data_IF_066884345037
#
_entry.id   IF_066884345037
#
_cell.length_a   1.000
_cell.length_b   1.000
_cell.length_c   1.000
_cell.angle_alpha   90.00
_cell.angle_beta   90.00
_cell.angle_gamma   90.00
#
_symmetry.space_group_name_H-M   'P 1'
#
loop_
_entity.id
_entity.type
_entity.pdbx_description
1 polymer ?
#
# COMPACT_ATOMS: atom_id res chain seq x y z
N UNK A 1 -3.25 -14.29 17.97
CA UNK A 1 -2.44 -14.08 17.53
C UNK A 1 -2.83 -13.42 16.85
N UNK A 2 -2.49 -13.28 17.14
CA UNK A 2 -2.28 -12.77 16.65
C UNK A 2 -2.77 -11.86 16.01
N UNK A 3 -2.37 -11.67 15.76
CA UNK A 3 -2.35 -10.85 14.64
C UNK A 3 -0.69 -11.12 14.22
N UNK A 4 -0.73 -11.94 12.89
CA UNK A 4 0.56 -11.74 12.65
C UNK A 4 1.06 -10.36 11.88
N UNK A 5 0.12 -9.28 11.46
CA UNK A 5 0.63 -7.91 11.04
C UNK A 5 1.17 -7.61 12.27
N UNK A 6 2.50 -6.73 11.29
CA UNK A 6 3.48 -5.91 11.52
C UNK A 6 2.36 -4.82 11.50
N UNK A 7 2.43 -4.09 12.90
CA UNK A 7 1.81 -2.67 13.18
C UNK A 7 1.90 -1.63 11.79
N UNK A 8 3.40 -1.73 11.04
CA UNK A 8 3.03 -0.68 9.76
C UNK A 8 2.36 -1.12 8.56
N UNK A 9 2.71 -2.72 8.54
CA UNK A 9 1.70 -3.41 7.75
C UNK A 9 0.32 -2.99 7.90
N UNK A 10 -0.02 -3.75 9.00
CA UNK A 10 -1.71 -3.53 9.19
C UNK A 10 -1.72 -1.64 8.79
N UNK A 11 -1.59 -0.65 9.41
CA UNK A 11 -1.36 0.55 9.02
C UNK A 11 -1.77 1.11 7.10
N UNK A 12 -0.94 0.74 6.76
CA UNK A 12 -0.55 0.93 5.40
C UNK A 12 -1.83 -0.15 5.14
N UNK A 13 -2.53 -1.17 5.20
CA UNK A 13 -3.36 -1.31 4.60
C UNK A 13 -4.53 -0.53 4.75
N UNK A 14 -5.10 -0.11 6.13
CA UNK A 14 -6.09 0.55 6.26
C UNK A 14 -6.25 1.71 5.74
N UNK A 15 -4.59 2.39 5.38
CA UNK A 15 -4.53 3.78 4.45
C UNK A 15 -5.22 3.23 2.68
N UNK A 16 -4.45 2.35 2.46
CA UNK A 16 -5.20 1.64 1.22
C UNK A 16 -6.02 1.69 0.89
N UNK A 17 -6.93 1.12 2.35
CA UNK A 17 -8.43 0.67 1.87
C UNK A 17 -9.22 2.06 1.94
N UNK A 18 -8.58 2.84 2.64
CA UNK A 18 -9.46 4.46 3.40
C UNK A 18 -9.27 5.25 1.46
N UNK A 19 -8.15 4.85 1.06
CA UNK A 19 -7.82 5.94 -0.20
C UNK A 19 -8.50 5.58 -1.37
N UNK A 20 -8.53 3.98 -1.67
CA UNK A 20 -9.56 3.36 -2.62
C UNK A 20 -10.62 3.53 -2.91
N UNK A 21 -11.28 3.54 -1.23
CA UNK A 21 -12.92 3.52 -1.26
C UNK A 21 -12.93 4.81 -1.48
N UNK A 22 -12.60 6.34 -0.90
CA UNK A 22 -12.70 7.64 -1.38
C UNK A 22 -12.21 7.58 -3.53
N UNK A 23 -11.07 7.16 -4.10
CA UNK A 23 -11.06 7.49 -5.44
C UNK A 23 -11.98 6.57 -5.95
N UNK A 24 -12.77 5.10 -5.56
CA UNK A 24 -13.62 4.26 -6.02
C UNK A 24 -14.81 4.56 -5.88
N UNK A 25 -15.04 5.66 -4.51
CA UNK A 25 -16.69 5.43 -4.45
C UNK A 25 -17.16 4.92 -3.86
N UNK A 26 -16.46 3.93 -3.07
CA UNK A 26 -17.08 2.72 -2.47
C UNK A 26 -16.82 2.84 -1.26
N UNK A 27 -17.72 2.12 0.10
CA UNK A 27 -18.24 1.96 1.43
C UNK A 27 -16.52 1.18 1.65
N UNK A 28 -15.59 1.66 2.53
CA UNK A 28 -14.52 0.94 3.04
C UNK A 28 -14.59 -0.62 2.78
N UNK A 29 -15.61 -0.72 3.89
CA UNK A 29 -15.98 -2.28 3.86
C UNK A 29 -16.09 -3.15 2.63
N UNK A 30 -16.11 -2.94 1.57
CA UNK A 30 -16.42 -3.57 -0.10
C UNK A 30 -15.06 -3.59 -0.28
N UNK A 31 -14.23 -2.81 0.25
CA UNK A 31 -12.63 -3.17 -0.40
C UNK A 31 -11.64 -4.37 -0.11
N UNK A 32 -11.95 -5.19 -0.76
CA UNK A 32 -11.15 -6.34 -0.12
C UNK A 32 -10.08 -6.40 -0.66
N UNK A 33 -9.05 -6.61 1.06
CA UNK A 33 -7.49 -6.56 0.51
C UNK A 33 -6.45 -7.65 -0.22
N UNK A 34 -7.54 -8.63 -0.24
CA UNK A 34 -6.95 -10.02 -1.16
C UNK A 34 -7.67 -9.78 -2.46
N UNK A 35 -8.27 -9.11 -2.95
CA UNK A 35 -8.84 -8.78 -4.07
C UNK A 35 -7.97 -8.16 -5.21
N UNK A 36 -7.08 -8.62 -6.30
CA UNK A 36 -6.63 -8.02 -7.13
C UNK A 36 -7.48 -6.56 -7.70
N UNK A 37 -6.06 -5.18 -7.56
CA UNK A 37 -6.62 -4.38 -7.87
C UNK A 37 -7.42 -4.29 -9.23
N UNK A 38 -7.31 -4.97 -10.50
CA UNK A 38 -7.97 -4.93 -11.25
C UNK A 38 -9.71 -5.48 -10.82
N UNK A 39 -9.89 -6.11 -10.06
CA UNK A 39 -11.24 -6.89 -9.60
C UNK A 39 -11.67 -5.79 -9.21
N UNK A 40 -11.15 -4.43 -8.43
CA UNK A 40 -11.28 -3.60 -7.24
C UNK A 40 -11.54 -2.36 -8.35
N UNK A 41 -11.62 -2.22 -9.90
CA UNK A 41 -11.90 -0.88 -10.31
C UNK A 41 -10.71 -0.23 -10.84
N UNK A 42 -9.51 -0.78 -10.28
CA UNK A 42 -8.66 0.09 -10.02
C UNK A 42 -7.76 0.18 -11.26
N UNK A 43 -7.74 1.46 -11.94
CA UNK A 43 -6.99 1.73 -13.36
C UNK A 43 -5.63 1.64 -13.35
N UNK A 44 -4.79 2.11 -14.19
CA UNK A 44 -3.49 2.66 -14.17
C UNK A 44 -3.35 4.37 -14.04
N UNK A 45 -3.99 5.12 -13.62
CA UNK A 45 -4.07 6.15 -13.52
C UNK A 45 -4.71 6.30 -11.34
N UNK A 46 -5.51 5.13 -11.22
CA UNK A 46 -5.42 5.23 -9.90
C UNK A 46 -4.38 4.47 -9.47
N UNK A 47 -3.91 3.15 -9.64
CA UNK A 47 -2.94 2.85 -9.11
C UNK A 47 -1.73 3.98 -8.84
N UNK A 48 -1.69 4.61 -9.98
CA UNK A 48 -0.51 5.89 -9.21
C UNK A 48 -1.01 6.64 -8.21
N UNK A 49 -1.94 7.29 -8.43
CA UNK A 49 -2.18 7.85 -7.21
C UNK A 49 -2.06 7.24 -5.72
N UNK A 50 -2.64 5.80 -6.07
CA UNK A 50 -2.14 4.94 -4.88
C UNK A 50 -0.91 5.16 -4.28
N UNK A 51 0.22 4.58 -4.98
CA UNK A 51 1.75 4.91 -5.12
C UNK A 51 1.83 5.99 -4.31
N UNK A 52 1.46 7.26 -4.98
CA UNK A 52 1.96 8.37 -4.61
C UNK A 52 1.77 9.02 -3.20
N UNK A 53 0.57 8.45 -2.95
CA UNK A 53 -0.22 8.93 -1.84
C UNK A 53 0.65 7.88 -0.81
N UNK A 54 1.13 7.05 -0.79
CA UNK A 54 1.84 6.08 -0.12
C UNK A 54 3.66 6.51 0.12
N UNK A 55 3.74 7.31 -1.55
CA UNK A 55 5.26 7.62 -0.87
C UNK A 55 5.15 9.20 -0.43
N UNK A 56 4.43 9.77 -0.58
CA UNK A 56 4.43 11.42 0.54
C UNK A 56 4.39 10.57 1.72
N UNK A 57 3.63 9.77 2.37
CA UNK A 57 3.27 9.60 3.73
C UNK A 57 4.45 9.37 3.72
N UNK A 58 5.32 8.04 3.67
CA UNK A 58 6.37 7.09 3.96
C UNK A 58 7.41 7.35 3.54
N UNK A 59 7.23 8.99 2.81
CA UNK A 59 8.63 9.14 2.16
C UNK A 59 9.60 8.47 1.77
N UNK A 60 8.96 7.42 0.95
CA UNK A 60 9.73 6.17 0.22
C UNK A 60 9.63 6.75 -1.35
N UNK A 61 10.08 5.31 -2.11
CA UNK A 61 9.96 5.36 -3.84
C UNK A 61 9.17 4.21 -4.20
N UNK A 62 8.14 4.40 -4.48
CA UNK A 62 7.59 2.94 -4.96
C UNK A 62 7.75 3.51 -7.03
N UNK A 63 8.42 2.67 -7.48
CA UNK A 63 7.73 2.63 -9.17
C UNK A 63 6.51 2.17 -9.19
N UNK A 64 6.41 2.63 -10.41
CA UNK A 64 4.73 1.79 -10.88
C UNK A 64 5.03 0.49 -11.20
N UNK A 65 5.82 -0.27 -11.43
CA UNK A 65 5.58 -1.72 -11.50
C UNK A 65 5.62 -2.17 -10.51
N UNK A 66 5.60 -1.59 -8.77
CA UNK A 66 4.77 -2.03 -7.87
C UNK A 66 3.41 -2.56 -7.98
N UNK A 67 2.96 -1.76 -8.16
CA UNK A 67 1.44 -2.07 -8.38
C UNK A 67 1.33 -3.69 -9.26
N UNK A 68 2.29 -4.27 -10.26
CA UNK A 68 2.16 -5.12 -11.45
C UNK A 68 2.71 -6.14 -10.40
N UNK A 69 3.87 -6.35 -9.51
CA UNK A 69 4.58 -7.22 -8.45
C UNK A 69 4.08 -7.67 -7.54
N UNK A 70 2.82 -6.19 -6.89
CA UNK A 70 1.90 -6.61 -5.56
C UNK A 70 0.74 -6.57 -5.80
N UNK A 71 -0.04 -7.44 -6.51
CA UNK A 71 -1.35 -7.02 -7.12
C UNK A 71 -2.54 -6.83 -6.58
N UNK A 72 -2.58 -6.97 -4.76
CA UNK A 72 -3.46 -6.50 -3.74
C UNK A 72 -2.86 -5.68 -3.01
N UNK A 73 -4.13 -5.22 -1.92
CA UNK A 73 -3.46 -4.52 -1.11
C UNK A 73 -2.90 -5.39 0.05
N UNK A 74 -2.95 -6.23 0.25
CA UNK A 74 -2.70 -6.98 1.34
C UNK A 74 -1.02 -7.19 1.01
N UNK A 75 -0.27 -7.69 -0.51
CA UNK A 75 0.47 -7.91 -0.85
C UNK A 75 1.60 -6.86 -1.06
N UNK A 76 0.89 -5.30 -1.09
CA UNK A 76 1.43 -4.31 -1.16
C UNK A 76 1.66 -3.94 -0.28
N UNK A 77 0.94 -3.94 0.82
CA UNK A 77 1.39 -3.20 2.52
C UNK A 77 2.27 -4.22 2.46
N UNK A 78 2.85 -5.30 2.72
CA UNK A 78 3.72 -5.75 2.81
C UNK A 78 5.14 -5.74 2.61
N UNK A 79 4.54 -5.57 1.10
CA UNK A 79 6.18 -4.73 0.21
C UNK A 79 6.66 -3.17 0.85
N UNK A 80 5.81 -2.38 1.06
CA UNK A 80 5.75 -1.02 1.50
C UNK A 80 6.32 -1.07 2.50
N UNK A 81 5.66 -1.64 3.69
CA UNK A 81 6.01 -2.03 4.84
C UNK A 81 7.84 -2.40 5.41
N UNK A 82 7.98 -3.17 4.53
CA UNK A 82 9.47 -3.92 3.95
C UNK A 82 10.14 -2.65 3.67
N UNK A 83 9.93 -1.91 2.55
CA UNK A 83 10.44 -0.59 1.91
C UNK A 83 10.70 0.42 3.00
N UNK A 84 10.05 0.28 3.97
CA UNK A 84 9.72 1.63 4.87
C UNK A 84 10.96 1.39 5.89
N UNK A 85 11.31 -0.02 6.03
CA UNK A 85 11.64 -0.99 7.26
C UNK A 85 13.31 0.16 7.06
N UNK A 86 13.41 -0.99 5.58
CA UNK A 86 14.36 -0.91 4.62
C UNK A 86 15.23 0.86 4.57
N UNK A 87 14.52 1.69 3.99
CA UNK A 87 14.58 2.75 4.35
C UNK A 87 15.11 3.32 5.48
N UNK A 88 14.16 3.27 6.45
CA UNK A 88 14.67 3.81 7.69
C UNK A 88 16.20 3.16 8.41
N UNK A 89 16.85 1.90 8.01
CA UNK A 89 17.48 1.40 9.02
C UNK A 89 18.88 2.33 8.04
N UNK A 90 18.76 2.46 6.49
CA UNK A 90 19.33 3.10 5.52
C UNK A 90 20.05 4.35 6.07
N UNK A 91 18.95 5.32 6.51
CA UNK A 91 18.75 6.38 6.93
C UNK A 91 19.67 6.73 7.93
N UNK A 92 19.08 5.73 8.70
CA UNK A 92 20.13 5.41 10.07
C UNK A 92 21.87 5.39 9.97
N UNK A 93 21.80 4.42 9.47
CA UNK A 93 23.28 4.26 9.07
C UNK A 93 23.83 5.38 8.58
N UNK A 94 23.23 5.77 7.69
CA UNK A 94 24.32 7.55 6.89
C UNK A 94 24.20 8.20 8.01
N UNK A 95 23.37 7.98 8.70
CA UNK A 95 23.40 9.57 10.03
C UNK A 95 24.64 9.23 10.67
#
# INVERSE_FOLDING_TARGET
MESELDPMESEIRDRCTDYLAKLLNRPAKLIDPHAKFARLGVDSATSVFLLMELEEWLAIELPTETIFEYPTIAQLAQHVARCRASETARGRRRG
#
